data_IF_690712056576
#
_entry.id   IF_690712056576
#
_cell.length_a   1.000
_cell.length_b   1.000
_cell.length_c   1.000
_cell.angle_alpha   90.00
_cell.angle_beta   90.00
_cell.angle_gamma   90.00
#
_symmetry.space_group_name_H-M   'P 1'
#
loop_
_entity.id
_entity.type
_entity.pdbx_description
1 polymer ?
#
# COMPACT_ATOMS: atom_id res chain seq x y z
N UNK A 1 -0.21 10.72 8.43
CA UNK A 1 0.51 10.29 7.62
C UNK A 1 -0.05 8.93 6.49
N UNK A 2 -0.96 9.15 6.18
CA UNK A 2 -1.35 7.67 5.18
C UNK A 2 -0.96 8.36 3.47
N UNK A 3 -0.77 9.98 3.22
CA UNK A 3 -0.57 9.92 1.99
C UNK A 3 0.85 9.50 1.50
N UNK A 4 1.81 9.44 2.64
CA UNK A 4 2.95 8.50 2.13
C UNK A 4 2.74 7.16 1.82
N UNK A 5 1.93 6.05 2.16
CA UNK A 5 1.69 4.93 1.94
C UNK A 5 1.37 4.89 0.42
N UNK A 6 0.33 5.82 0.07
CA UNK A 6 -0.30 5.67 -1.46
C UNK A 6 1.00 6.45 -2.12
N UNK A 7 1.76 7.49 -2.24
CA UNK A 7 2.61 8.05 -2.54
C UNK A 7 3.66 6.54 -3.11
N UNK A 8 4.06 5.91 -1.88
CA UNK A 8 5.27 4.78 -2.14
C UNK A 8 4.58 3.77 -3.15
N UNK A 9 3.02 3.37 -3.03
CA UNK A 9 2.59 2.37 -3.73
C UNK A 9 2.76 2.63 -5.35
N UNK A 10 2.58 4.00 -5.55
CA UNK A 10 2.15 4.64 -6.95
C UNK A 10 3.75 4.25 -7.81
N UNK A 11 4.45 4.69 -6.66
CA UNK A 11 6.36 4.90 -6.94
C UNK A 11 6.50 2.92 -7.27
N UNK A 12 5.68 2.51 -6.83
CA UNK A 12 6.07 0.62 -6.64
C UNK A 12 5.20 0.37 -8.30
N UNK A 13 4.26 0.88 -8.23
CA UNK A 13 3.52 0.44 -9.36
C UNK A 13 4.43 0.91 -11.06
N UNK A 14 5.00 1.95 -10.88
CA UNK A 14 5.53 2.73 -11.67
C UNK A 14 6.77 2.36 -11.90
N UNK A 15 7.32 1.16 -11.47
CA UNK A 15 8.59 0.46 -10.94
C UNK A 15 8.14 -0.97 -12.17
N UNK A 16 7.14 -1.53 -11.49
CA UNK A 16 6.82 -2.78 -11.95
C UNK A 16 6.47 -2.64 -13.52
N UNK A 17 5.65 -1.21 -14.29
CA UNK A 17 5.71 -1.05 -15.70
C UNK A 17 6.62 -1.07 -16.39
N UNK A 18 7.94 -0.39 -15.97
CA UNK A 18 8.83 -0.33 -16.18
C UNK A 18 9.91 -1.92 -16.07
N UNK A 19 9.26 -2.84 -15.66
CA UNK A 19 9.63 -4.08 -15.73
C UNK A 19 10.64 -4.47 -14.93
N UNK A 20 10.94 -3.47 -13.66
CA UNK A 20 12.05 -3.81 -12.77
C UNK A 20 11.53 -4.76 -12.05
N UNK A 21 12.53 -5.69 -11.26
CA UNK A 21 12.27 -6.42 -9.82
C UNK A 21 12.05 -5.69 -9.00
N UNK A 22 11.44 -6.38 -7.66
CA UNK A 22 11.03 -5.82 -6.44
C UNK A 22 12.49 -5.15 -5.73
N UNK A 23 13.59 -5.98 -5.81
CA UNK A 23 14.66 -5.34 -4.89
C UNK A 23 15.23 -4.43 -5.79
N UNK A 24 15.58 -4.20 -6.66
CA UNK A 24 16.16 -2.86 -7.62
C UNK A 24 15.15 -1.95 -7.52
N UNK A 25 13.58 -1.49 -7.33
CA UNK A 25 12.76 -1.11 -7.06
C UNK A 25 12.74 -0.45 -5.82
N UNK A 26 12.81 -1.45 -4.64
CA UNK A 26 13.40 -0.93 -3.46
C UNK A 26 14.22 0.02 -2.61
N UNK A 27 15.55 -0.09 -3.57
CA UNK A 27 16.82 0.12 -3.58
C UNK A 27 16.75 1.58 -4.02
N UNK A 28 16.23 1.89 -5.50
CA UNK A 28 15.90 3.20 -6.30
C UNK A 28 15.40 3.72 -5.00
N UNK A 29 13.79 3.59 -4.13
CA UNK A 29 13.48 4.53 -4.00
C UNK A 29 13.85 4.87 -2.46
N UNK A 30 14.94 3.97 -1.74
CA UNK A 30 15.46 3.81 -0.81
C UNK A 30 16.78 4.93 -0.83
N UNK A 31 17.34 4.92 -2.06
CA UNK A 31 18.16 5.69 -2.77
C UNK A 31 17.97 7.22 -2.67
N UNK A 32 16.36 7.84 -2.94
CA UNK A 32 15.59 8.83 -3.04
C UNK A 32 14.90 9.14 -1.77
N UNK A 33 14.57 8.35 -1.05
CA UNK A 33 14.11 8.57 0.08
C UNK A 33 14.52 8.42 1.55
N UNK A 34 15.49 7.93 1.23
CA UNK A 34 16.50 7.45 2.53
C UNK A 34 16.13 5.94 2.82
N UNK A 35 17.06 5.27 3.38
CA UNK A 35 17.15 4.13 3.79
C UNK A 35 15.62 2.98 4.44
N UNK A 36 15.31 2.13 4.27
CA UNK A 36 14.24 1.84 5.09
C UNK A 36 12.89 2.82 4.40
N UNK A 37 13.09 3.28 3.88
CA UNK A 37 11.43 3.91 3.32
C UNK A 37 10.41 2.88 2.85
N UNK A 38 11.54 1.77 1.97
CA UNK A 38 10.24 0.73 2.03
C UNK A 38 11.08 -0.50 1.94
N UNK A 39 10.26 -1.36 3.05
CA UNK A 39 10.85 -2.61 3.11
C UNK A 39 11.31 -3.64 1.51
N UNK A 40 12.23 -4.34 1.23
CA UNK A 40 11.97 -5.30 0.15
C UNK A 40 10.72 -6.24 0.08
N UNK A 41 10.23 -6.65 1.72
CA UNK A 41 8.83 -7.55 1.93
C UNK A 41 7.98 -6.63 1.42
N UNK A 42 7.36 -5.19 1.60
CA UNK A 42 6.27 -4.92 1.51
C UNK A 42 6.39 -4.92 -0.21
N UNK A 43 7.54 -4.18 -1.10
CA UNK A 43 7.98 -4.14 -2.23
C UNK A 43 7.60 -5.81 -3.31
N UNK A 44 7.87 -6.31 -2.78
CA UNK A 44 7.20 -8.10 -2.81
C UNK A 44 6.25 -8.31 -3.00
N UNK A 45 5.18 -8.02 -1.87
CA UNK A 45 4.00 -8.11 -1.85
C UNK A 45 3.45 -7.63 -2.98
N UNK A 46 3.20 -6.37 -3.22
CA UNK A 46 2.42 -5.34 -4.14
C UNK A 46 3.01 -5.81 -5.57
N UNK A 47 4.00 -6.72 -5.70
CA UNK A 47 4.44 -6.75 -7.22
C UNK A 47 3.54 -8.30 -7.32
N UNK A 48 3.74 -8.85 -6.38
CA UNK A 48 2.58 -9.98 -6.41
C UNK A 48 1.16 -9.76 -6.74
N UNK A 49 0.34 -8.54 -6.14
CA UNK A 49 -0.66 -8.06 -6.79
C UNK A 49 -0.64 -7.54 -7.91
N UNK A 50 0.11 -6.92 -8.48
CA UNK A 50 -0.02 -6.15 -9.75
C UNK A 50 0.39 -7.44 -11.18
N UNK A 51 0.83 -8.43 -10.08
CA UNK A 51 0.79 -9.32 -11.23
C UNK A 51 -0.25 -10.67 -11.41
N UNK A 52 -1.53 -10.01 -10.01
CA UNK A 52 -2.28 -10.75 -10.42
C UNK A 52 -3.48 -9.53 -11.16
N UNK A 53 -3.01 -8.77 -11.42
CA UNK A 53 -3.79 -8.02 -12.20
C UNK A 53 -4.29 -6.72 -11.52
N UNK A 54 -4.42 -6.77 -9.99
CA UNK A 54 -5.13 -5.53 -8.83
C UNK A 54 -4.02 -4.50 -8.69
N UNK A 55 -4.68 -3.43 -9.31
CA UNK A 55 -4.21 -2.53 -9.53
C UNK A 55 -4.54 -1.61 -8.47
N UNK A 56 -5.64 -1.55 -7.64
CA UNK A 56 -5.80 -0.72 -6.59
C UNK A 56 -4.60 -0.40 -5.59
N UNK A 57 -4.49 0.81 -5.17
CA UNK A 57 -3.65 1.33 -4.39
C UNK A 57 -3.87 1.89 -2.86
N UNK A 58 -4.95 1.85 -3.29
CA UNK A 58 -5.77 2.12 -1.79
C UNK A 58 -6.04 1.04 -0.75
N UNK A 59 -6.02 1.18 0.60
CA UNK A 59 -5.61 0.30 0.78
C UNK A 59 -7.78 -0.04 1.07
N UNK A 60 -8.05 -1.26 0.55
CA UNK A 60 -9.45 -2.31 0.80
C UNK A 60 -10.16 -1.24 2.05
N UNK A 61 -11.09 -1.01 2.22
CA UNK A 61 -11.85 -0.85 3.49
C UNK A 61 -11.43 -1.89 4.42
N UNK A 62 -10.40 -2.40 5.03
CA UNK A 62 -11.37 -3.52 6.48
C UNK A 62 -12.36 -3.78 6.46
N UNK A 63 -13.02 -4.32 6.24
CA UNK A 63 -14.09 -5.04 7.30
C UNK A 63 -14.19 -5.41 8.40
N UNK A 64 -13.15 -4.46 9.24
CA UNK A 64 -13.20 -5.06 10.25
C UNK A 64 -14.82 -5.34 10.83
N UNK A 65 -14.68 -5.81 12.37
CA UNK A 65 -16.05 -6.27 13.14
C UNK A 65 -17.05 -5.21 13.01
N UNK A 66 -18.35 -4.93 12.69
CA UNK A 66 -19.07 -4.16 13.09
C UNK A 66 -18.99 -3.25 14.85
N UNK A 67 -18.69 -1.93 14.48
CA UNK A 67 -19.18 -1.36 15.74
C UNK A 67 -20.29 -1.23 16.41
N UNK A 68 -20.73 -2.64 16.88
CA UNK A 68 -22.05 -2.41 17.83
C UNK A 68 -21.57 -1.31 18.76
N UNK A 69 -21.99 0.07 17.89
CA UNK A 69 -22.64 1.29 19.02
C UNK A 69 -23.71 1.10 18.89
N UNK A 70 -24.20 0.13 19.77
CA UNK A 70 -25.64 0.31 19.95
C UNK A 70 -25.92 1.90 20.02
N UNK A 71 -26.11 3.01 19.33
CA UNK A 71 -26.75 3.81 19.90
C UNK A 71 -27.97 3.83 19.98
N UNK A 72 -27.95 3.92 21.36
CA UNK A 72 -29.04 4.21 22.64
C UNK A 72 -30.05 4.93 22.26
N UNK A 73 -31.00 4.49 22.31
CA UNK A 73 -32.63 4.85 22.36
C UNK A 73 -33.04 5.95 23.19
N UNK A 74 -32.33 7.09 22.68
CA UNK A 74 -32.91 8.83 23.62
C UNK A 74 -33.60 9.40 22.87
N UNK A 75 -34.83 8.46 23.14
CA UNK A 75 -36.62 8.83 22.89
C UNK A 75 -36.61 10.34 23.52
N UNK A 76 -37.04 10.96 22.72
CA UNK A 76 -38.05 12.53 23.33
C UNK A 76 -39.06 12.71 24.08
#
# INVERSE_FOLDING_TARGET
>A
MEENKVHFRHLMLFFYRKGKNATQAANKICAVYGEGAVAERTMRKWFARFKAGDFNLKDQERSGRPSTTDEDQIKH
#
